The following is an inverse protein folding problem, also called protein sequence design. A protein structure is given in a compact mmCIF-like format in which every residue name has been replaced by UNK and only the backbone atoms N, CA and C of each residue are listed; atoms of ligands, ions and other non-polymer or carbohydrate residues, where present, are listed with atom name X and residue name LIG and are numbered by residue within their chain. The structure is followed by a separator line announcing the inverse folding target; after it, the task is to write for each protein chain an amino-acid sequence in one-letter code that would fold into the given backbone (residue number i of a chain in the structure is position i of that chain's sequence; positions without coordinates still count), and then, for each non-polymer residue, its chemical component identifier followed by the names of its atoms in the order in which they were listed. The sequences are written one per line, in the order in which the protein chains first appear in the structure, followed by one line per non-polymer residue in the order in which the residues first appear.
data_IF_573046236011
#
_entry.id   IF_573046236011
#
_cell.length_a   1.000
_cell.length_b   1.000
_cell.length_c   1.000
_cell.angle_alpha   90.00
_cell.angle_beta   90.00
_cell.angle_gamma   90.00
#
_symmetry.space_group_name_H-M   'P 1'
#
loop_
_entity.id
_entity.type
_entity.pdbx_description
1 polymer ?
#
# COMPACT_ATOMS: atom_id res chain seq x y z
N UNK A 1 10.08 7.57 18.71
CA UNK A 1 9.00 7.61 18.39
C UNK A 1 8.34 8.95 18.70
N UNK A 2 8.39 9.63 17.76
CA UNK A 2 7.69 11.23 17.73
C UNK A 2 6.59 11.55 16.17
N UNK A 3 5.12 11.96 16.22
CA UNK A 3 4.66 11.85 15.08
C UNK A 3 4.44 13.40 15.07
N UNK A 4 4.63 13.59 14.01
CA UNK A 4 4.56 15.29 13.43
C UNK A 4 3.08 15.36 13.18
N UNK A 5 2.15 16.15 13.68
CA UNK A 5 1.08 16.56 13.53
C UNK A 5 0.70 18.19 12.88
N UNK A 6 0.15 18.20 12.02
CA UNK A 6 -0.58 19.45 11.72
C UNK A 6 -2.54 19.14 12.15
N UNK A 7 -2.91 20.74 12.34
CA UNK A 7 -4.74 20.68 12.89
C UNK A 7 -4.86 21.18 12.19
N UNK A 8 -6.30 20.78 11.96
CA UNK A 8 -7.54 21.74 11.34
C UNK A 8 -8.91 21.46 12.03
N UNK A 9 -9.08 22.25 13.36
CA UNK A 9 -10.32 22.24 13.86
C UNK A 9 -9.84 21.31 14.58
N UNK A 10 -10.53 20.35 14.61
CA UNK A 10 -10.69 19.11 15.46
C UNK A 10 -9.58 17.82 14.99
N UNK A 11 -9.38 18.01 14.13
CA UNK A 11 -8.87 17.03 13.18
C UNK A 11 -7.29 17.31 13.05
N UNK A 12 -6.73 15.82 13.40
CA UNK A 12 -5.34 15.78 12.77
C UNK A 12 -4.86 15.36 12.08
N UNK A 13 -3.66 15.85 11.22
CA UNK A 13 -3.53 15.42 10.16
C UNK A 13 -1.78 14.16 10.36
N UNK A 14 -1.26 13.76 10.34
CA UNK A 14 0.36 13.45 10.55
C UNK A 14 0.54 13.66 9.26
N UNK A 15 1.79 14.34 9.74
CA UNK A 15 2.91 14.96 8.50
C UNK A 15 4.08 14.12 8.63
N UNK A 16 4.59 13.82 9.78
CA UNK A 16 5.98 12.98 9.58
C UNK A 16 5.96 12.05 10.39
N UNK A 17 6.99 11.36 10.70
CA UNK A 17 7.33 10.31 11.86
C UNK A 17 8.55 9.83 11.87
N UNK A 18 9.46 10.41 13.46
CA UNK A 18 10.93 9.95 13.53
C UNK A 18 10.66 8.87 14.39
N UNK A 19 12.31 8.58 13.98
CA UNK A 19 12.68 7.44 15.37
C UNK A 19 11.87 6.05 15.71
N UNK A 20 11.24 5.65 14.59
CA UNK A 20 10.23 3.93 14.92
C UNK A 20 11.01 3.18 14.23
N UNK A 21 11.28 2.30 14.71
CA UNK A 21 11.63 0.44 14.02
C UNK A 21 10.37 0.14 14.93
N UNK A 22 10.14 -1.15 14.32
CA UNK A 22 9.60 -2.14 14.51
C UNK A 22 7.68 -1.80 14.21
N UNK A 23 6.84 -2.27 15.13
CA UNK A 23 5.79 -1.71 14.82
C UNK A 23 4.90 -0.24 15.25
N UNK A 24 4.40 0.15 14.40
CA UNK A 24 3.99 1.52 14.36
C UNK A 24 2.27 1.30 14.77
N UNK A 25 1.53 1.96 15.75
CA UNK A 25 0.53 2.24 16.35
C UNK A 25 -0.03 3.68 15.74
N UNK A 26 -0.74 3.62 14.82
CA UNK A 26 -1.34 5.35 14.73
C UNK A 26 -2.31 5.56 15.59
N UNK A 27 -2.16 6.47 16.62
CA UNK A 27 -3.21 6.86 17.42
C UNK A 27 -4.41 7.70 16.94
N UNK A 28 -5.75 6.84 17.64
CA UNK A 28 -6.86 7.43 17.36
C UNK A 28 -7.11 9.28 17.57
N UNK A 29 -6.55 9.47 18.73
CA UNK A 29 -6.38 11.05 19.16
C UNK A 29 -5.02 11.41 19.49
N UNK A 30 -4.48 12.82 19.36
CA UNK A 30 -3.64 12.96 20.23
C UNK A 30 -4.46 14.69 21.37
N UNK A 31 -3.04 14.74 22.05
CA UNK A 31 -3.31 15.98 22.72
C UNK A 31 -2.17 16.80 22.88
N UNK A 32 -2.51 18.35 23.04
CA UNK A 32 -1.42 18.89 22.32
C UNK A 32 -1.23 19.81 24.18
N UNK A 33 0.21 19.82 24.24
CA UNK A 33 0.84 20.11 25.65
C UNK A 33 0.40 21.48 25.80
N UNK A 34 0.17 21.78 27.33
CA UNK A 34 -0.35 22.77 27.27
C UNK A 34 -1.57 23.65 26.76
N UNK A 35 -2.72 22.53 26.08
CA UNK A 35 -3.52 22.79 25.84
C UNK A 35 -4.79 22.62 27.25
N UNK A 36 -4.67 23.79 28.19
CA UNK A 36 -5.66 23.14 29.27
C UNK A 36 -7.41 23.42 29.21
N UNK A 37 -7.77 23.11 27.89
CA UNK A 37 -8.64 23.25 27.55
C UNK A 37 -9.13 21.23 27.83
N UNK A 38 -8.41 20.66 27.63
CA UNK A 38 -8.10 19.07 27.63
C UNK A 38 -9.05 18.53 26.20
N UNK A 39 -8.52 19.20 24.72
CA UNK A 39 -9.02 19.10 24.07
C UNK A 39 -8.34 17.72 22.97
N UNK A 40 -9.38 16.69 22.50
CA UNK A 40 -8.32 15.79 21.71
C UNK A 40 -8.63 15.98 20.11
N UNK A 41 -7.75 16.01 19.70
CA UNK A 41 -7.77 16.01 18.55
C UNK A 41 -7.91 14.17 17.65
N UNK A 42 -8.92 14.27 16.52
CA UNK A 42 -8.71 13.01 16.13
C UNK A 42 -8.04 12.76 14.78
N UNK A 43 -7.07 11.92 15.14
CA UNK A 43 -6.33 11.47 14.06
C UNK A 43 -7.22 11.05 12.67
N UNK A 44 -7.18 11.96 11.48
CA UNK A 44 -8.17 11.68 10.36
C UNK A 44 -7.22 11.01 8.96
N UNK A 45 -6.24 11.65 9.13
CA UNK A 45 -5.46 11.90 7.64
C UNK A 45 -3.97 11.52 8.27
N UNK A 46 -3.38 10.87 7.18
CA UNK A 46 -1.66 9.79 6.81
C UNK A 46 -1.82 10.85 6.39
N UNK A 47 -0.80 11.83 6.41
CA UNK A 47 -0.77 12.82 4.54
C UNK A 47 0.13 12.75 4.00
N UNK A 48 0.90 13.24 2.83
CA UNK A 48 1.85 13.12 1.92
C UNK A 48 2.65 13.01 2.87
N UNK A 49 3.80 11.68 2.02
CA UNK A 49 5.68 11.60 2.66
C UNK A 49 4.97 11.78 4.51
N UNK A 50 4.42 11.05 5.04
CA UNK A 50 4.01 11.19 6.29
C UNK A 50 4.85 9.74 7.35
N UNK A 51 5.24 8.87 6.46
CA UNK A 51 6.21 7.88 6.86
C UNK A 51 7.33 7.22 6.19
N UNK A 52 7.72 8.65 5.43
CA UNK A 52 8.58 8.31 4.03
C UNK A 52 9.84 8.03 4.53
N UNK A 53 10.61 7.09 3.81
CA UNK A 53 11.69 6.61 4.30
C UNK A 53 11.79 6.17 5.79
N UNK A 54 10.67 5.47 6.49
CA UNK A 54 10.95 5.56 7.72
C UNK A 54 11.23 3.56 7.22
N UNK A 55 12.55 3.46 7.49
CA UNK A 55 13.18 2.38 6.79
C UNK A 55 13.27 1.10 8.22
N UNK A 56 12.93 1.37 9.49
CA UNK A 56 12.73 0.63 10.56
C UNK A 56 11.24 -0.24 10.59
N UNK A 57 10.43 0.26 10.09
CA UNK A 57 8.94 0.02 10.08
C UNK A 57 8.87 -1.22 9.34
N UNK A 58 8.75 -2.36 10.60
CA UNK A 58 7.80 -3.55 9.60
C UNK A 58 6.36 -3.95 9.61
N UNK A 59 5.75 -3.05 10.71
CA UNK A 59 3.93 -2.89 10.40
C UNK A 59 3.39 -1.71 10.85
N UNK A 60 2.60 -1.37 9.99
CA UNK A 60 1.70 -0.27 10.53
C UNK A 60 0.02 -0.93 10.85
N UNK A 61 -0.75 0.07 12.21
CA UNK A 61 -1.74 -0.35 12.32
C UNK A 61 -2.05 0.84 11.98
N UNK A 62 -3.06 0.77 11.48
CA UNK A 62 -4.10 2.23 10.78
C UNK A 62 -5.67 1.93 11.80
N UNK A 63 -5.83 3.31 12.64
CA UNK A 63 -7.36 2.86 12.96
C UNK A 63 -8.56 3.13 12.40
N UNK A 64 -9.51 3.18 12.87
CA UNK A 64 -11.11 3.37 12.51
C UNK A 64 -11.20 4.86 12.58
N UNK A 65 -10.21 5.96 12.46
CA UNK A 65 -10.93 7.19 12.73
C UNK A 65 -9.96 7.58 11.54
N UNK A 66 -9.33 6.91 11.02
CA UNK A 66 -8.57 7.37 9.60
C UNK A 66 -9.53 7.01 8.99
N UNK A 67 -9.96 8.57 7.87
CA UNK A 67 -10.49 8.86 7.02
C UNK A 67 -9.65 8.90 5.45
N UNK A 68 -8.80 9.19 5.12
CA UNK A 68 -8.00 9.28 4.47
C UNK A 68 -6.26 9.20 4.39
N UNK A 69 -5.74 8.49 3.79
CA UNK A 69 -4.38 8.00 3.26
C UNK A 69 -3.91 8.66 1.27
N UNK A 70 -3.24 9.57 1.54
CA UNK A 70 -2.18 10.37 0.80
C UNK A 70 -1.18 8.96 -0.03
N UNK A 71 -0.78 9.16 -1.13
CA UNK A 71 -0.15 8.60 -1.91
C UNK A 71 0.77 7.88 -1.59
N UNK A 72 1.57 9.40 -1.28
CA UNK A 72 2.95 9.03 -0.69
C UNK A 72 3.55 8.35 0.41
N UNK A 73 2.25 8.43 1.10
CA UNK A 73 2.39 8.45 2.44
C UNK A 73 3.50 7.44 3.58
N UNK A 74 3.44 5.99 2.94
CA UNK A 74 4.00 5.01 3.17
C UNK A 74 5.07 4.85 2.32
N UNK A 75 6.02 6.42 1.61
CA UNK A 75 6.83 5.38 0.12
C UNK A 75 8.40 5.38 0.85
N UNK A 76 8.81 4.08 -0.03
CA UNK A 76 10.56 4.37 0.44
C UNK A 76 10.77 3.60 2.28
N UNK A 77 9.37 2.73 2.78
CA UNK A 77 9.21 1.65 4.16
C UNK A 77 9.93 0.94 3.62
N UNK A 78 11.35 0.70 3.12
CA UNK A 78 12.35 -0.47 2.61
C UNK A 78 11.76 -2.15 3.99
N UNK A 79 12.10 -1.99 5.08
CA UNK A 79 11.32 -3.00 5.70
C UNK A 79 9.68 -3.71 6.48
N UNK A 80 8.87 -2.49 5.76
CA UNK A 80 7.38 -2.67 5.88
C UNK A 80 6.69 -3.89 5.21
N UNK A 81 6.33 -4.78 6.33
CA UNK A 81 6.04 -6.14 5.99
C UNK A 81 4.37 -6.20 5.59
N UNK A 82 3.27 -5.43 6.66
CA UNK A 82 2.36 -5.65 6.75
C UNK A 82 1.69 -3.82 7.03
N UNK A 83 0.80 -4.19 6.77
CA UNK A 83 -0.40 -2.92 7.13
C UNK A 83 -1.57 -2.84 7.67
N UNK A 84 -1.64 -2.90 8.55
CA UNK A 84 -3.43 -3.67 9.46
C UNK A 84 -4.05 -2.57 9.69
N UNK A 85 -5.72 -2.65 9.00
CA UNK A 85 -6.37 -1.64 9.63
C UNK A 85 -7.55 -2.37 10.28
N UNK A 86 -7.91 -1.58 11.36
CA UNK A 86 -8.96 -1.74 12.44
C UNK A 86 -10.25 -1.92 11.11
N UNK A 87 -10.79 -3.07 11.61
CA UNK A 87 -12.17 -3.69 10.92
C UNK A 87 -13.22 -2.62 11.16
N UNK A 88 -13.59 -2.05 11.73
CA UNK A 88 -14.56 -0.43 11.87
C UNK A 88 -13.90 0.40 11.17
N UNK A 89 -12.74 0.41 10.64
CA UNK A 89 -12.66 1.30 9.50
C UNK A 89 -13.55 1.45 8.45
N UNK A 90 -14.02 2.75 7.93
CA UNK A 90 -15.26 2.35 7.22
C UNK A 90 -14.53 3.01 5.54
N UNK A 91 -13.38 3.76 5.41
CA UNK A 91 -12.82 4.09 4.01
C UNK A 91 -11.62 2.98 3.67
N UNK A 92 -11.03 2.20 4.69
CA UNK A 92 -10.23 1.00 3.90
C UNK A 92 -10.00 0.29 5.03
N UNK A 93 -9.40 -1.32 3.79
CA UNK A 93 -9.38 -2.86 4.55
C UNK A 93 -7.75 -2.67 4.46
N UNK A 94 -7.46 -4.34 5.26
CA UNK A 94 -6.50 -4.60 4.68
C UNK A 94 -6.51 -6.46 4.88
N UNK A 95 -5.86 -6.86 3.64
CA UNK A 95 -5.79 -8.11 3.32
C UNK A 95 -4.53 -8.75 3.50
N UNK A 96 -4.35 -9.51 4.04
CA UNK A 96 -2.81 -9.91 4.16
C UNK A 96 -1.94 -9.52 4.62
N UNK A 97 -2.18 -8.07 4.79
CA UNK A 97 -1.05 -7.23 5.52
C UNK A 97 -0.59 -6.40 4.54
N UNK A 98 -2.06 -6.41 3.39
CA UNK A 98 -1.71 -4.98 2.35
C UNK A 98 -2.97 -4.59 2.34
N UNK A 99 -2.35 -3.06 2.19
CA UNK A 99 -3.55 -1.98 1.83
C UNK A 99 -4.73 -1.71 1.01
N UNK A 100 -6.06 -1.74 0.98
CA UNK A 100 -7.36 -1.80 0.15
C UNK A 100 -8.13 -0.75 0.73
N UNK A 101 -8.89 -0.02 -0.44
CA UNK A 101 -10.44 0.21 -0.30
C UNK A 101 -10.83 -0.42 0.77
N UNK A 102 -12.18 0.48 1.70
CA UNK A 102 -13.10 -0.42 2.08
C UNK A 102 -13.88 -1.58 1.01
N UNK A 103 -14.22 -1.72 0.21
CA UNK A 103 -14.74 -2.46 -0.43
C UNK A 103 -13.76 -3.66 -0.98
N UNK A 104 -12.79 -3.66 -0.99
CA UNK A 104 -11.51 -4.24 -1.54
C UNK A 104 -11.63 -4.25 -2.98
N UNK A 105 -12.23 -3.17 -3.82
CA UNK A 105 -12.17 -3.09 -5.25
C UNK A 105 -10.25 -2.48 -6.03
N UNK A 106 -10.02 -1.26 -4.99
CA UNK A 106 -8.63 -1.10 -4.89
C UNK A 106 -7.71 -1.14 -3.86
N UNK A 107 -6.48 -2.13 -4.89
CA UNK A 107 -5.25 -2.48 -4.03
C UNK A 107 -4.12 -1.23 -3.83
N UNK A 108 -4.44 -0.47 -2.70
CA UNK A 108 -3.70 1.07 -2.59
C UNK A 108 -2.29 0.82 -2.81
N UNK A 109 -1.76 0.03 -1.17
CA UNK A 109 -0.32 0.01 -1.36
C UNK A 109 -0.20 -1.81 -0.82
N UNK A 110 0.71 -2.33 -1.59
CA UNK A 110 1.31 -3.39 -1.46
C UNK A 110 2.96 -2.78 -0.44
N UNK A 111 3.42 -3.48 0.91
CA UNK A 111 3.69 -3.28 1.78
C UNK A 111 5.65 -3.14 1.17
N UNK A 112 6.72 -2.73 0.89
CA UNK A 112 7.44 -2.71 0.08
C UNK A 112 8.81 -4.08 0.56
N UNK A 113 8.64 -4.01 1.96
CA UNK A 113 9.42 -5.61 2.38
C UNK A 113 8.71 -6.08 2.70
N UNK A 114 7.31 -6.82 2.28
CA UNK A 114 6.63 -7.77 1.89
C UNK A 114 7.52 -8.54 0.84
N UNK A 115 7.80 -10.06 1.08
CA UNK A 115 8.62 -10.72 0.04
C UNK A 115 7.78 -11.99 -0.07
N UNK A 116 8.05 -12.20 -1.09
CA UNK A 116 7.80 -13.71 -2.19
C UNK A 116 6.79 -13.13 -2.83
N UNK A 117 6.42 -14.50 -2.89
CA UNK A 117 4.72 -14.38 -4.45
C UNK A 117 3.61 -13.42 -3.71
N UNK A 118 2.69 -13.00 -4.74
CA UNK A 118 1.90 -12.59 -4.32
C UNK A 118 0.64 -12.69 -5.33
N UNK A 119 -0.57 -13.05 -5.25
CA UNK A 119 -1.67 -13.47 -6.10
C UNK A 119 -2.98 -11.87 -5.49
N UNK A 120 -2.75 -11.13 -6.26
CA UNK A 120 -3.95 -10.10 -6.15
C UNK A 120 -5.60 -10.99 -6.29
N UNK A 121 -6.32 -10.71 -4.87
CA UNK A 121 -7.41 -10.90 -4.58
C UNK A 121 -8.51 -10.81 -5.93
N UNK A 122 -9.12 -11.93 -6.15
CA UNK A 122 -10.35 -12.30 -6.89
C UNK A 122 -11.31 -10.97 -6.50
N UNK A 123 -11.54 -10.34 -7.05
CA UNK A 123 -12.97 -8.81 -7.59
C UNK A 123 -11.84 -7.66 -7.03
N UNK A 124 -10.76 -7.91 -6.72
CA UNK A 124 -10.39 -6.23 -7.17
C UNK A 124 -10.30 -5.64 -8.69
N UNK A 125 -10.59 -4.65 -8.77
CA UNK A 125 -10.88 -3.96 -10.10
C UNK A 125 -9.54 -3.11 -10.46
N UNK A 126 -9.06 -2.59 -9.66
CA UNK A 126 -8.01 -1.33 -9.98
C UNK A 126 -6.67 -1.40 -8.77
N UNK A 127 -5.84 -1.17 -9.51
CA UNK A 127 -4.59 -0.61 -8.58
C UNK A 127 -4.24 0.44 -8.04
N UNK A 128 -3.94 1.33 -7.20
CA UNK A 128 -3.80 2.64 -6.60
C UNK A 128 -2.25 3.23 -7.45
N UNK A 129 -2.23 4.47 -7.73
CA UNK A 129 -1.05 4.94 -8.02
C UNK A 129 0.12 4.57 -7.26
N UNK A 130 0.99 4.09 -7.44
CA UNK A 130 1.99 3.36 -7.09
C UNK A 130 2.02 1.89 -6.17
N UNK A 131 0.49 1.72 -6.65
CA UNK A 131 0.48 0.54 -5.33
C UNK A 131 1.31 -0.61 -5.11
N UNK A 132 2.33 -0.80 -6.15
CA UNK A 132 3.59 -1.87 -5.98
C UNK A 132 4.82 -1.19 -6.04
N UNK A 133 4.99 0.09 -5.47
CA UNK A 133 6.14 0.66 -6.10
C UNK A 133 7.05 0.04 -5.28
N UNK A 134 8.48 0.00 -5.17
CA UNK A 134 9.40 -0.53 -4.57
C UNK A 134 8.96 -1.82 -3.96
N UNK A 135 8.28 -2.89 -4.39
CA UNK A 135 7.94 -4.22 -3.75
C UNK A 135 8.95 -4.99 -4.10
N UNK A 136 10.35 -4.59 -3.48
CA UNK A 136 11.94 -5.00 -3.81
C UNK A 136 11.60 -6.78 -3.49
N UNK A 137 10.88 -6.88 -2.06
CA UNK A 137 10.82 -8.69 -1.49
C UNK A 137 9.95 -8.82 -2.55
N UNK A 138 9.23 -8.56 -3.71
CA UNK A 138 8.23 -9.11 -4.20
C UNK A 138 9.02 -9.87 -5.49
N UNK A 139 8.48 -11.57 -5.93
CA UNK A 139 9.39 -12.08 -6.85
C UNK A 139 8.10 -12.69 -7.49
N UNK A 140 6.62 -12.75 -7.99
CA UNK A 140 6.01 -12.71 -8.37
C UNK A 140 4.50 -12.23 -8.28
N UNK A 141 3.68 -11.62 -8.97
CA UNK A 141 2.75 -11.33 -8.73
C UNK A 141 1.66 -12.37 -10.16
N UNK A 142 0.38 -12.74 -9.39
CA UNK A 142 -0.57 -13.59 -10.33
C UNK A 142 -2.04 -12.10 -10.58
N UNK A 143 -2.04 -11.79 -11.81
CA UNK A 143 -3.55 -10.98 -11.63
C UNK A 143 -4.48 -11.78 -12.15
N UNK A 144 -5.72 -11.22 -11.14
CA UNK A 144 -7.23 -11.76 -11.36
C UNK A 144 -7.73 -11.25 -12.71
N UNK A 145 -8.91 -12.00 -13.02
CA UNK A 145 -9.62 -11.67 -14.26
C UNK A 145 -10.35 -10.49 -13.71
N UNK A 146 -10.52 -10.03 -12.86
CA UNK A 146 -11.35 -8.83 -12.16
C UNK A 146 -10.58 -8.26 -12.66
N UNK A 147 -9.12 -7.56 -12.70
CA UNK A 147 -8.40 -6.49 -12.83
C UNK A 147 -8.38 -5.81 -13.81
N UNK A 148 -9.03 -4.66 -13.96
CA UNK A 148 -9.01 -3.90 -15.03
C UNK A 148 -7.76 -2.88 -15.33
N UNK A 149 -7.68 -2.19 -16.61
CA UNK A 149 -7.11 -0.78 -16.81
C UNK A 149 -5.35 -1.09 -16.69
N UNK A 150 -5.07 -0.08 -16.22
CA UNK A 150 -3.21 -0.06 -16.47
C UNK A 150 -2.97 -0.70 -15.29
N UNK A 151 -2.02 -1.75 -15.24
CA UNK A 151 -1.06 -2.69 -14.32
C UNK A 151 0.18 -2.11 -14.15
N UNK A 152 -0.04 -0.84 -13.55
CA UNK A 152 1.34 -0.52 -13.08
C UNK A 152 2.26 -0.97 -11.82
N UNK A 153 3.08 -2.32 -11.94
CA UNK A 153 3.86 -2.79 -11.54
C UNK A 153 4.91 -1.76 -11.24
N UNK A 154 5.51 -0.95 -11.53
CA UNK A 154 6.14 -0.69 -12.21
C UNK A 154 7.18 -0.04 -10.99
N UNK A 155 8.72 -0.01 -11.12
CA UNK A 155 9.87 -0.21 -9.79
C UNK A 155 9.47 -1.43 -9.15
N UNK A 156 9.31 -2.75 -9.43
CA UNK A 156 9.25 -3.74 -8.72
C UNK A 156 10.95 -4.45 -9.48
N UNK A 157 11.88 -4.31 -9.01
CA UNK A 157 13.15 -4.80 -9.73
C UNK A 157 13.68 -6.46 -9.44
N UNK A 158 12.70 -7.05 -8.57
CA UNK A 158 13.02 -8.45 -8.13
C UNK A 158 11.79 -9.22 -8.71
N UNK A 159 11.22 -8.87 -9.29
CA UNK A 159 9.37 -9.46 -9.71
C UNK A 159 10.30 -10.30 -11.29
N UNK A 160 10.44 -12.06 -10.72
CA UNK A 160 10.51 -12.75 -12.21
C UNK A 160 9.58 -13.56 -13.15
N UNK A 161 8.30 -13.15 -12.56
CA UNK A 161 6.94 -13.78 -12.81
C UNK A 161 5.83 -13.31 -13.12
N UNK A 162 5.42 -12.65 -13.90
CA UNK A 162 3.70 -12.26 -14.11
C UNK A 162 2.67 -12.99 -14.39
N UNK A 163 1.82 -13.69 -13.43
CA UNK A 163 0.95 -14.58 -14.63
C UNK A 163 -0.19 -13.81 -14.20
N UNK A 164 -1.38 -14.45 -15.06
CA UNK A 164 -2.65 -13.97 -15.49
C UNK A 164 -3.31 -14.61 -15.83
N UNK A 165 -4.15 -14.64 -14.70
CA UNK A 165 -5.60 -15.56 -14.72
C UNK A 165 -6.46 -16.40 -15.87
N UNK A 166 -6.86 -17.49 -16.58
CA UNK A 166 -7.36 -17.66 -17.30
C UNK A 166 -8.42 -17.38 -17.58
N UNK A 167 -8.63 -16.62 -19.05
CA UNK A 167 -10.21 -15.97 -19.17
C UNK A 167 -10.07 -14.18 -19.18
N UNK A 168 -8.56 -13.96 -18.39
CA UNK A 168 -8.75 -12.14 -18.63
C UNK A 168 -8.80 -11.29 -19.87
N UNK A 169 -10.02 -10.69 -19.81
CA UNK A 169 -10.42 -9.79 -21.08
C UNK A 169 -9.23 -9.05 -22.15
N UNK A 170 -8.18 -8.33 -21.40
CA UNK A 170 -7.11 -7.25 -22.22
C UNK A 170 -5.85 -7.83 -21.43
N UNK A 171 -5.43 -9.32 -20.99
CA UNK A 171 -4.06 -9.15 -20.64
C UNK A 171 -3.77 -11.52 -20.99
N UNK A 172 -2.65 -11.41 -21.18
CA UNK A 172 -2.09 -12.72 -21.16
C UNK A 172 -0.68 -12.69 -20.28
N UNK A 173 -0.30 -13.73 -19.77
CA UNK A 173 1.19 -14.02 -19.88
C UNK A 173 1.82 -15.12 -20.25
N UNK A 174 2.44 -14.84 -21.19
CA UNK A 174 3.93 -16.21 -21.60
C UNK A 174 5.17 -16.26 -20.75
N UNK A 175 5.15 -17.22 -20.35
CA UNK A 175 6.34 -17.78 -19.37
C UNK A 175 6.93 -16.86 -18.69
N UNK A 176 5.90 -16.14 -17.63
CA UNK A 176 5.71 -14.98 -16.74
C UNK A 176 6.29 -13.68 -17.45
N UNK A 177 6.01 -13.15 -18.45
CA UNK A 177 6.10 -12.13 -19.46
C UNK A 177 4.92 -11.80 -19.54
N UNK A 178 4.20 -10.15 -19.20
CA UNK A 178 2.98 -9.75 -19.40
C UNK A 178 2.58 -9.28 -20.78
N UNK A 179 1.46 -9.66 -21.49
CA UNK A 179 1.11 -9.02 -23.20
C UNK A 179 0.15 -8.54 -22.79
N UNK A 180 0.01 -7.80 -23.38
CA UNK A 180 -1.67 -7.80 -23.96
C UNK A 180 -2.50 -9.09 -24.84
N UNK A 181 -3.58 -9.22 -24.35
CA UNK A 181 -4.06 -10.89 -25.05
C UNK A 181 -3.78 -11.08 -26.20
N UNK A 182 -3.68 -10.68 -26.91
CA UNK A 182 -3.59 -10.58 -28.30
C UNK A 182 -2.13 -11.44 -29.05
N UNK A 183 -1.19 -11.15 -27.99
CA UNK A 183 0.50 -11.23 -27.32
C UNK A 183 1.01 -10.34 -29.09
N UNK A 184 0.38 -8.92 -28.88
CA UNK A 184 1.29 -7.94 -30.17
C UNK A 184 1.71 -7.16 -29.45
N UNK A 185 1.39 -6.62 -28.05
CA UNK A 185 2.24 -5.96 -27.10
C UNK A 185 3.12 -6.95 -25.95
N UNK A 186 4.00 -6.63 -26.11
CA UNK A 186 4.63 -6.54 -24.96
C UNK A 186 4.64 -5.40 -23.88
N UNK A 187 3.70 -5.56 -22.69
CA UNK A 187 3.27 -4.85 -21.24
C UNK A 187 4.19 -4.60 -20.55
N UNK A 188 4.98 -5.67 -20.48
CA UNK A 188 6.00 -5.78 -19.02
C UNK A 188 6.92 -6.98 -19.71
N UNK A 189 8.24 -6.65 -19.29
CA UNK A 189 9.05 -8.07 -18.88
C UNK A 189 9.86 -7.70 -17.68
N UNK A 190 9.62 -8.64 -17.08
CA UNK A 190 10.11 -8.55 -15.46
C UNK A 190 11.50 -8.87 -15.04
N UNK A 191 11.93 -7.41 -14.49
CA UNK A 191 13.62 -7.15 -14.25
C UNK A 191 14.16 -8.37 -13.94
N UNK A 192 14.19 -8.89 -12.81
CA UNK A 192 14.25 -10.35 -11.94
C UNK A 192 14.79 -11.44 -12.99
N UNK A 193 14.64 -11.26 -14.22
CA UNK A 193 15.11 -12.21 -15.01
C UNK A 193 16.49 -11.80 -15.70
N UNK A 194 17.26 -11.64 -14.67
CA UNK A 194 18.84 -12.18 -14.63
C UNK A 194 19.40 -13.68 -14.96
N UNK A 195 19.31 -13.92 -15.99
CA UNK A 195 19.55 -14.86 -16.73
C UNK A 195 20.86 -16.25 -16.30
#
# INVERSE_FOLDING_TARGET
MTFEFEFEGMDAIIVGCDGIDGEVIIPRTVSIEGDDRGCHHIVRVIGDYAFSFCEGVRTIRIPETVIRIDSSAFSNCSDLCDIVVDERNEHYASLDGVLFSKDLKTLIKYPEGKEGNYRVPDGVEALGDLAFSRADGLTSVSIPCSLKGDISISWCPNVISIDVDEGHESLSSMDGVLFNKGHSVLIRCPQGRSG
#
